data_IF_452230707651
#
_entry.id   IF_452230707651
#
_cell.length_a   1.000
_cell.length_b   1.000
_cell.length_c   1.000
_cell.angle_alpha   90.00
_cell.angle_beta   90.00
_cell.angle_gamma   90.00
#
_symmetry.space_group_name_H-M   'P 1'
#
loop_
_entity.id
_entity.type
_entity.pdbx_description
1 polymer ?
#
# COMPACT_ATOMS: atom_id res chain seq x y z
N UNK A 1 7.85 -27.52 -16.08
CA UNK A 1 8.71 -27.03 -14.44
C UNK A 1 9.35 -25.84 -14.73
N UNK A 2 8.85 -24.83 -15.21
CA UNK A 2 9.38 -23.42 -14.76
C UNK A 2 9.25 -22.14 -14.94
N UNK A 3 7.36 -22.37 -14.29
CA UNK A 3 6.35 -21.17 -13.63
C UNK A 3 6.31 -20.72 -12.48
N UNK A 4 7.01 -21.07 -11.57
CA UNK A 4 6.98 -20.91 -9.78
C UNK A 4 7.76 -20.46 -9.16
N UNK A 5 9.11 -20.14 -9.70
CA UNK A 5 10.52 -19.52 -9.93
C UNK A 5 10.31 -17.85 -10.09
N UNK A 6 9.47 -17.49 -10.51
CA UNK A 6 9.64 -16.20 -10.88
C UNK A 6 8.73 -15.36 -10.00
N UNK A 7 7.25 -15.78 -9.40
CA UNK A 7 6.59 -14.53 -9.05
C UNK A 7 7.55 -14.32 -7.12
N UNK A 8 8.27 -15.39 -6.67
CA UNK A 8 9.31 -15.32 -5.35
C UNK A 8 10.21 -14.44 -5.89
N UNK A 9 10.92 -14.34 -6.79
CA UNK A 9 12.25 -13.34 -6.95
C UNK A 9 11.79 -12.28 -6.91
N UNK A 10 10.85 -11.69 -7.32
CA UNK A 10 10.10 -10.36 -7.28
C UNK A 10 9.47 -9.85 -6.25
N UNK A 11 8.88 -10.80 -5.26
CA UNK A 11 8.15 -10.27 -3.82
C UNK A 11 9.14 -10.37 -3.33
N UNK A 12 10.40 -11.15 -3.31
CA UNK A 12 11.41 -11.29 -2.56
C UNK A 12 12.47 -9.78 -2.50
N UNK A 13 12.05 -9.17 -3.60
CA UNK A 13 13.31 -8.07 -4.30
C UNK A 13 12.33 -6.84 -3.71
N UNK A 14 11.23 -6.89 -3.04
CA UNK A 14 10.61 -5.77 -2.73
C UNK A 14 10.71 -5.59 -1.31
N UNK A 15 10.30 -6.83 -0.54
CA UNK A 15 10.41 -6.96 0.56
C UNK A 15 12.10 -6.86 1.04
N UNK A 16 12.93 -7.16 0.08
CA UNK A 16 14.20 -7.14 0.13
C UNK A 16 14.59 -5.26 -0.21
N UNK A 17 13.90 -5.05 -0.63
CA UNK A 17 14.26 -3.38 -1.47
C UNK A 17 13.24 -2.59 -0.11
N UNK A 18 12.29 -3.09 0.92
CA UNK A 18 12.00 -2.12 2.09
C UNK A 18 12.78 -2.81 3.30
N UNK A 19 13.24 -3.99 3.41
CA UNK A 19 14.22 -4.53 4.24
C UNK A 19 15.69 -3.55 4.06
N UNK A 20 15.90 -3.70 2.81
CA UNK A 20 17.20 -3.06 2.37
C UNK A 20 17.34 -1.70 2.47
N UNK A 21 16.03 -0.86 1.82
CA UNK A 21 15.76 0.57 2.89
C UNK A 21 15.96 0.55 4.11
N UNK A 22 15.37 -0.11 4.83
CA UNK A 22 15.85 -0.15 6.32
C UNK A 22 16.69 -0.19 6.71
N UNK A 23 17.59 -0.86 6.40
CA UNK A 23 19.26 -1.68 6.17
C UNK A 23 20.20 -0.88 6.01
N UNK A 24 20.12 -0.14 5.18
CA UNK A 24 20.54 0.92 4.33
C UNK A 24 20.35 2.31 5.01
N UNK A 25 19.51 2.79 5.26
CA UNK A 25 19.45 3.91 6.29
C UNK A 25 20.59 3.64 7.67
N UNK A 26 20.93 2.28 8.11
CA UNK A 26 21.61 2.29 9.34
C UNK A 26 23.30 2.24 8.93
N UNK A 27 23.15 2.22 7.14
CA UNK A 27 24.58 2.22 6.87
C UNK A 27 25.39 3.90 6.15
N UNK A 28 24.26 4.56 6.04
CA UNK A 28 24.50 6.03 5.47
C UNK A 28 24.21 6.08 4.57
N UNK A 29 23.38 5.31 3.63
CA UNK A 29 23.10 5.51 2.02
C UNK A 29 22.26 6.46 2.45
N UNK A 30 22.04 7.37 1.36
CA UNK A 30 20.76 8.27 1.62
C UNK A 30 20.10 7.61 -0.13
N UNK A 31 19.20 6.52 0.45
CA UNK A 31 17.97 6.36 -0.37
C UNK A 31 17.30 7.06 -0.68
N UNK A 32 17.23 7.15 -2.10
CA UNK A 32 16.16 8.20 -2.63
C UNK A 32 14.71 7.78 -2.19
N UNK A 33 14.23 8.66 -1.46
CA UNK A 33 12.79 8.55 -1.09
C UNK A 33 12.03 9.77 -1.87
N UNK A 34 11.16 8.87 -2.63
CA UNK A 34 9.83 9.46 -3.20
C UNK A 34 8.83 10.51 -2.24
N UNK A 35 8.84 11.79 -2.04
CA UNK A 35 8.18 12.30 -1.32
C UNK A 35 6.68 12.52 -1.84
N UNK A 36 6.14 11.96 -0.89
CA UNK A 36 4.07 11.95 -0.73
C UNK A 36 3.90 12.83 -0.21
N UNK A 37 4.03 14.30 -0.30
CA UNK A 37 3.75 15.52 1.02
C UNK A 37 2.48 15.46 0.77
N UNK A 38 2.22 15.35 0.07
CA UNK A 38 0.07 16.13 -0.23
C UNK A 38 -0.45 14.66 0.46
N UNK A 39 -0.28 13.31 0.51
CA UNK A 39 -1.02 12.20 0.92
C UNK A 39 -0.56 12.41 2.77
N UNK A 40 0.71 12.47 3.28
CA UNK A 40 1.19 12.57 4.30
C UNK A 40 0.42 13.80 5.03
N UNK A 41 0.67 14.94 4.67
CA UNK A 41 -0.48 15.68 4.90
C UNK A 41 -1.55 15.54 5.04
N UNK A 42 -2.85 14.81 4.47
CA UNK A 42 -3.76 14.38 4.53
C UNK A 42 -4.02 13.38 6.01
N UNK A 43 -2.88 12.57 5.88
CA UNK A 43 -2.64 11.49 7.33
C UNK A 43 -3.00 12.38 8.78
N UNK A 44 -1.86 13.48 8.30
CA UNK A 44 -1.93 13.97 9.09
C UNK A 44 -3.01 14.85 9.88
N UNK A 45 -4.07 15.95 8.86
CA UNK A 45 -5.23 16.41 9.29
C UNK A 45 -5.72 15.63 9.89
N UNK A 46 -6.29 14.13 9.49
CA UNK A 46 -7.18 12.92 9.53
C UNK A 46 -6.33 12.38 11.44
N UNK A 47 -5.70 12.87 11.65
CA UNK A 47 -4.73 12.03 13.00
C UNK A 47 -5.74 12.20 14.45
N UNK A 48 -6.08 11.37 14.73
CA UNK A 48 -6.70 11.45 16.08
C UNK A 48 -8.24 11.42 15.85
N UNK A 49 -9.00 11.41 14.30
CA UNK A 49 -10.16 12.15 14.22
C UNK A 49 -11.48 10.98 14.44
N UNK A 50 -11.58 10.08 15.32
CA UNK A 50 -11.69 9.27 16.08
C UNK A 50 -12.61 8.32 14.66
N UNK A 51 -11.70 8.52 13.45
CA UNK A 51 -12.67 7.86 12.28
C UNK A 51 -11.13 6.74 11.70
N UNK A 52 -11.91 5.60 10.98
CA UNK A 52 -10.55 4.89 10.18
C UNK A 52 -10.33 5.50 9.11
N UNK A 53 -9.16 5.66 9.23
CA UNK A 53 -8.03 5.92 8.16
C UNK A 53 -7.87 5.16 7.03
N UNK A 54 -8.69 5.19 5.61
CA UNK A 54 -8.98 4.32 4.63
C UNK A 54 -8.04 4.44 3.54
N UNK A 55 -6.95 3.72 3.28
CA UNK A 55 -5.95 4.20 2.11
C UNK A 55 -6.38 3.52 1.03
N UNK A 56 -6.88 4.13 -0.20
CA UNK A 56 -7.14 3.30 -1.05
C UNK A 56 -6.27 3.55 -2.20
N UNK A 57 -6.58 2.61 -3.26
CA UNK A 57 -5.47 3.20 -4.77
C UNK A 57 -5.12 1.64 -5.23
N UNK A 58 -4.52 2.04 -6.17
CA UNK A 58 -4.21 0.97 -7.53
C UNK A 58 -3.26 -0.10 -6.11
N UNK A 59 -2.94 -1.52 -7.68
CA UNK A 59 -1.98 -2.21 -6.66
C UNK A 59 -0.15 -1.17 -6.98
N UNK A 60 0.54 -1.25 -6.37
CA UNK A 60 1.94 -0.80 -6.38
C UNK A 60 2.02 0.85 -6.63
N UNK A 61 1.01 1.51 -6.47
CA UNK A 61 1.10 3.04 -6.30
C UNK A 61 1.79 4.07 -4.85
N UNK A 62 2.02 2.82 -3.62
CA UNK A 62 3.06 3.31 -2.61
C UNK A 62 2.53 3.77 -1.63
N UNK A 63 1.07 2.70 -1.21
CA UNK A 63 0.35 2.97 -0.13
C UNK A 63 0.40 2.39 0.89
N UNK A 64 1.43 0.94 1.14
CA UNK A 64 2.37 0.53 2.10
C UNK A 64 3.40 1.24 2.66
N UNK A 65 3.98 2.34 1.31
CA UNK A 65 5.30 2.88 1.64
C UNK A 65 4.91 4.26 2.40
N UNK A 66 3.80 5.07 1.92
CA UNK A 66 3.07 6.24 2.34
C UNK A 66 2.88 5.77 4.47
N UNK A 67 2.32 4.14 4.50
CA UNK A 67 1.75 4.28 5.53
C UNK A 67 3.39 3.85 6.73
N UNK A 68 3.74 2.77 6.33
CA UNK A 68 4.86 2.19 6.84
C UNK A 68 5.82 2.99 6.73
N UNK A 69 6.55 3.65 5.83
CA UNK A 69 8.00 4.52 6.26
C UNK A 69 7.22 5.87 6.03
N UNK A 70 6.80 6.69 5.40
CA UNK A 70 6.76 8.15 5.57
C UNK A 70 5.61 8.48 6.76
N UNK A 71 4.65 7.78 7.00
CA UNK A 71 3.81 8.16 7.72
C UNK A 71 4.17 8.04 9.44
N UNK A 72 4.83 6.57 9.58
CA UNK A 72 5.48 5.84 10.74
C UNK A 72 6.78 6.87 10.81
N UNK A 73 7.33 7.45 10.12
CA UNK A 73 8.62 8.14 10.22
C UNK A 73 8.32 9.69 11.10
N UNK A 74 6.66 10.38 10.27
CA UNK A 74 6.23 11.35 11.00
C UNK A 74 5.82 11.04 12.30
N UNK A 75 5.15 10.15 13.12
CA UNK A 75 4.72 10.14 14.20
C UNK A 75 6.18 9.71 14.94
N UNK A 76 7.05 9.40 14.92
CA UNK A 76 8.29 8.79 15.55
C UNK A 76 9.00 10.93 15.56
N UNK A 77 9.09 10.99 14.66
CA UNK A 77 9.36 12.68 15.05
C UNK A 77 8.35 13.48 15.71
N UNK A 78 7.10 13.17 15.62
CA UNK A 78 5.94 13.78 16.52
C UNK A 78 6.42 13.21 18.24
N UNK A 79 7.14 12.88 18.04
CA UNK A 79 7.46 12.24 19.55
C UNK A 79 6.50 11.00 19.76
N UNK A 80 6.14 10.05 19.45
CA UNK A 80 4.98 8.50 19.81
C UNK A 80 6.17 7.74 19.86
N UNK A 81 6.38 7.24 20.74
CA UNK A 81 7.36 6.41 21.17
C UNK A 81 7.22 4.84 19.74
N UNK A 82 8.07 4.05 19.40
CA UNK A 82 7.79 2.84 18.66
C UNK A 82 6.65 1.82 19.28
N UNK A 83 7.07 1.84 20.53
CA UNK A 83 6.15 0.55 21.12
C UNK A 83 4.47 1.18 21.54
N UNK A 84 4.40 1.92 20.91
CA UNK A 84 2.71 2.76 20.65
C UNK A 84 2.30 2.53 18.88
N UNK A 85 3.34 2.02 17.89
CA UNK A 85 2.79 2.06 16.75
C UNK A 85 3.49 0.28 16.29
N UNK A 86 1.55 -0.06 16.09
CA UNK A 86 1.62 -1.68 15.82
C UNK A 86 1.37 -1.60 14.37
N UNK A 87 2.05 -2.51 13.84
CA UNK A 87 2.52 -2.68 12.41
C UNK A 87 1.96 -4.25 12.31
N UNK A 88 1.15 -4.13 10.93
CA UNK A 88 0.52 -5.52 10.58
C UNK A 88 0.73 -5.45 9.26
N UNK A 89 1.62 -6.22 8.20
CA UNK A 89 1.12 -6.29 6.94
C UNK A 89 1.03 -7.66 6.76
N UNK A 90 -1.14 -7.90 6.46
CA UNK A 90 -1.69 -9.21 6.01
C UNK A 90 -1.68 -9.82 4.78
N UNK A 91 -0.55 -9.32 3.83
CA UNK A 91 0.07 -10.07 2.50
C UNK A 91 1.27 -11.05 3.08
N UNK A 92 2.01 -10.69 4.09
CA UNK A 92 3.29 -11.07 4.62
C UNK A 92 2.90 -12.73 5.09
N UNK A 93 3.63 -13.62 5.26
CA UNK A 93 3.44 -14.83 5.31
C UNK A 93 3.62 -14.94 6.93
N UNK A 94 4.98 -14.27 7.26
CA UNK A 94 4.94 -13.93 8.89
C UNK A 94 3.68 -13.71 10.08
N UNK A 95 2.62 -12.57 9.23
CA UNK A 95 1.25 -12.90 9.36
C UNK A 95 0.00 -13.47 9.08
N UNK A 96 0.46 -14.87 8.74
CA UNK A 96 -0.63 -15.77 8.05
C UNK A 96 -1.49 -15.72 9.04
N UNK A 97 -1.19 -16.21 10.24
CA UNK A 97 -2.26 -16.54 11.57
C UNK A 97 -3.30 -15.18 11.96
N UNK A 98 -2.71 -13.68 11.74
CA UNK A 98 -3.25 -12.97 11.81
C UNK A 98 -4.23 -12.32 10.84
N UNK A 99 -4.34 -13.25 9.81
CA UNK A 99 -6.00 -13.79 8.63
C UNK A 99 -7.22 -13.93 9.54
N UNK A 100 -6.86 -14.40 10.30
CA UNK A 100 -7.89 -14.79 11.33
C UNK A 100 -7.98 -13.91 11.99
N UNK A 101 -9.51 -12.88 12.21
CA UNK A 101 -10.31 -11.76 12.57
C UNK A 101 -9.79 -11.92 14.12
N UNK A 102 -10.00 -13.38 15.18
CA UNK A 102 -10.15 -13.15 16.24
C UNK A 102 -8.24 -13.06 16.69
N UNK A 103 -8.00 -13.93 15.73
CA UNK A 103 -6.46 -14.12 16.41
C UNK A 103 -5.81 -12.45 16.47
N UNK A 104 -5.98 -11.78 15.13
CA UNK A 104 -5.74 -10.30 14.84
C UNK A 104 -5.95 -9.64 15.73
N UNK A 105 -7.39 -9.40 16.27
CA UNK A 105 -7.65 -8.74 17.64
C UNK A 105 -7.11 -8.61 18.60
N UNK A 106 -7.13 -10.03 19.35
CA UNK A 106 -6.39 -10.22 19.84
C UNK A 106 -4.88 -9.36 20.00
N UNK A 107 -4.17 -10.20 19.07
CA UNK A 107 -2.74 -9.48 18.63
C UNK A 107 -2.96 -8.07 18.87
N UNK A 108 -3.54 -7.35 18.51
CA UNK A 108 -3.64 -6.08 18.63
C UNK A 108 -3.90 -5.71 20.41
N UNK A 109 -4.99 -6.41 20.63
CA UNK A 109 -5.00 -5.87 22.16
C UNK A 109 -3.75 -6.50 23.52
N UNK A 110 -3.08 -7.20 23.28
CA UNK A 110 -1.99 -7.60 23.53
C UNK A 110 -0.54 -6.26 23.05
N UNK A 111 -1.27 -6.07 22.51
CA UNK A 111 0.32 -5.44 22.31
C UNK A 111 0.06 -3.75 23.05
N UNK A 112 -1.39 -4.17 23.47
CA UNK A 112 -1.26 -2.44 23.91
C UNK A 112 -1.38 -2.32 25.01
N UNK A 113 -0.36 -2.68 26.18
CA UNK A 113 0.28 -2.49 27.58
C UNK A 113 0.23 -1.22 28.63
N UNK A 114 -0.50 -0.14 28.50
CA UNK A 114 -0.61 0.63 28.98
C UNK A 114 -2.06 1.76 28.39
N UNK A 115 -2.17 2.84 29.13
CA UNK A 115 -3.35 3.63 28.52
C UNK A 115 -3.32 4.70 27.35
N UNK A 116 -1.65 5.06 27.09
CA UNK A 116 -1.17 5.81 25.91
C UNK A 116 -2.06 5.17 24.66
N UNK A 117 -1.88 6.38 23.43
CA UNK A 117 -2.01 6.71 22.70
C UNK A 117 -1.64 5.69 22.15
N UNK A 118 -2.46 4.87 21.09
CA UNK A 118 -1.73 3.70 20.02
C UNK A 118 -1.95 3.97 19.01
N UNK A 119 -1.13 3.88 17.86
CA UNK A 119 -1.40 3.57 15.98
C UNK A 119 -0.95 2.36 15.66
N UNK A 120 -2.46 2.04 15.39
CA UNK A 120 -2.36 0.80 14.57
C UNK A 120 -2.55 0.83 12.77
N UNK A 121 -1.16 0.35 12.00
CA UNK A 121 -1.18 0.27 10.82
C UNK A 121 -0.94 -1.03 10.01
N UNK A 122 -2.12 -1.35 9.64
CA UNK A 122 -2.57 -2.37 8.75
C UNK A 122 -2.77 -1.81 7.54
N UNK A 123 -1.56 -3.20 7.01
CA UNK A 123 -1.84 -2.97 5.55
C UNK A 123 -2.69 -4.38 4.94
N UNK A 124 -3.03 -4.45 3.76
CA UNK A 124 -3.74 -4.97 2.47
C UNK A 124 -5.14 -6.03 3.70
N UNK A 125 -5.50 -5.25 4.41
CA UNK A 125 -7.18 -6.02 5.21
C UNK A 125 -7.32 -6.46 4.62
N UNK A 126 -7.23 -6.67 3.01
CA UNK A 126 -8.63 -7.47 2.42
C UNK A 126 -7.99 -9.26 2.37
N UNK A 127 -6.63 -9.43 2.77
CA UNK A 127 -6.31 -10.75 3.33
C UNK A 127 -7.29 -11.65 4.25
N UNK A 128 -7.52 -10.14 5.38
CA UNK A 128 -8.05 -10.86 6.61
C UNK A 128 -9.80 -10.99 6.19
N UNK A 129 -10.66 -12.18 6.61
CA UNK A 129 -11.96 -12.52 6.47
C UNK A 129 -13.06 -11.24 7.11
N UNK A 130 -13.82 -11.03 7.09
CA UNK A 130 -14.63 -10.18 7.98
C UNK A 130 -13.66 -9.00 8.54
N UNK A 131 -12.80 -8.00 8.05
CA UNK A 131 -12.20 -7.33 8.64
C UNK A 131 -12.72 -6.04 9.41
N UNK A 132 -13.85 -5.60 8.82
CA UNK A 132 -14.82 -4.68 8.71
C UNK A 132 -15.56 -4.88 10.48
N UNK A 133 -15.64 -6.07 10.79
CA UNK A 133 -15.85 -7.10 12.52
C UNK A 133 -14.71 -6.22 13.17
N UNK A 134 -13.84 -6.71 12.87
CA UNK A 134 -12.70 -6.12 13.62
C UNK A 134 -12.09 -4.89 14.05
N UNK A 135 -12.38 -4.00 12.82
CA UNK A 135 -12.47 -2.34 12.59
C UNK A 135 -13.63 -1.83 13.32
N UNK A 136 -14.79 -2.23 13.38
CA UNK A 136 -15.59 -1.57 13.83
C UNK A 136 -15.30 -1.91 15.36
N UNK A 137 -15.18 -2.88 15.50
CA UNK A 137 -14.87 -3.25 17.34
C UNK A 137 -12.92 -2.54 17.70
N UNK A 138 -12.42 -2.12 16.75
CA UNK A 138 -11.80 -1.34 17.37
C UNK A 138 -11.52 0.08 17.69
N UNK A 139 -12.32 0.40 16.84
CA UNK A 139 -13.31 1.99 17.45
C UNK A 139 -13.85 2.44 18.71
N UNK A 140 -13.91 1.40 19.16
CA UNK A 140 -14.83 0.63 20.63
C UNK A 140 -13.58 1.51 21.59
N UNK A 141 -11.91 0.93 21.48
CA UNK A 141 -11.28 1.84 22.19
C UNK A 141 -10.88 3.17 21.61
N UNK A 142 -10.82 3.57 23.09
CA UNK A 142 -10.87 4.98 22.97
C UNK A 142 -9.31 5.51 22.47
N UNK A 143 -7.99 4.72 23.08
CA UNK A 143 -6.62 5.26 22.81
C UNK A 143 -6.31 4.41 21.89
N UNK A 144 -7.02 4.16 20.64
CA UNK A 144 -6.21 3.27 19.23
C UNK A 144 -6.88 4.41 18.15
N UNK A 145 -5.84 4.96 17.17
CA UNK A 145 -6.19 5.30 15.97
C UNK A 145 -5.91 4.60 14.98
N UNK A 146 -6.61 4.16 13.90
CA UNK A 146 -6.75 3.00 13.09
C UNK A 146 -6.56 3.47 11.46
N UNK A 147 -5.27 3.08 10.74
CA UNK A 147 -5.08 3.44 9.84
C UNK A 147 -4.99 1.68 9.09
N UNK A 148 -5.76 1.39 8.30
CA UNK A 148 -5.69 0.62 7.12
C UNK A 148 -5.84 1.25 5.53
N UNK A 149 -5.15 0.15 4.67
CA UNK A 149 -4.67 0.18 3.43
C UNK A 149 -5.81 -1.32 2.97
N UNK A 150 -5.98 -0.62 1.46
CA UNK A 150 -6.04 -2.44 0.70
C UNK A 150 -6.11 -1.63 -0.91
N UNK A 151 -5.68 -2.41 -1.77
CA UNK A 151 -5.82 -2.65 -3.30
C UNK A 151 -6.66 -3.53 -3.85
N UNK A 152 -7.69 -3.92 -3.50
CA UNK A 152 -8.42 -4.80 -4.57
C UNK A 152 -9.33 -3.71 -4.68
N UNK A 153 -10.63 -4.19 -5.56
CA UNK A 153 -11.74 -3.54 -6.25
C UNK A 153 -13.06 -3.39 -5.11
N UNK A 154 -13.14 -4.71 -4.04
CA UNK A 154 -13.76 -4.38 -2.93
C UNK A 154 -13.51 -3.19 -2.05
N UNK A 155 -12.48 -2.94 -1.77
CA UNK A 155 -11.58 -1.54 -1.36
C UNK A 155 -11.74 -0.27 -2.46
N UNK A 156 -12.17 -0.23 -3.10
CA UNK A 156 -12.33 0.72 -4.43
C UNK A 156 -13.54 0.90 -4.59
N UNK A 157 -14.49 -0.03 -4.32
CA UNK A 157 -15.81 0.25 -4.12
C UNK A 157 -16.32 1.48 -3.13
N UNK A 158 -17.48 2.07 -3.57
CA UNK A 158 -18.06 3.02 -2.73
C UNK A 158 -18.95 2.10 -1.54
N UNK A 159 -19.01 0.89 -1.79
CA UNK A 159 -19.98 -0.19 -0.62
C UNK A 159 -18.69 -0.15 0.61
N UNK A 160 -17.16 0.15 0.74
CA UNK A 160 -16.81 -0.01 2.13
C UNK A 160 -17.06 1.24 2.86
N UNK A 161 -16.93 2.17 2.28
CA UNK A 161 -17.48 3.58 3.06
C UNK A 161 -18.70 3.47 3.35
N UNK A 162 -20.03 2.92 2.81
CA UNK A 162 -20.89 2.40 3.94
C UNK A 162 -21.00 1.27 4.38
N UNK A 163 -20.05 0.61 4.18
CA UNK A 163 -19.86 -0.69 5.58
C UNK A 163 -19.63 -0.38 6.91
N UNK A 164 -18.59 1.01 6.43
CA UNK A 164 -18.39 1.92 8.32
C UNK A 164 -19.49 2.71 8.60
N UNK A 165 -20.58 2.70 7.73
CA UNK A 165 -21.58 3.61 8.07
C UNK A 165 -21.31 5.06 8.58
N UNK A 166 -20.45 5.57 7.99
CA UNK A 166 -19.72 7.12 8.01
C UNK A 166 -18.53 6.90 9.00
N UNK A 167 -17.99 6.24 9.27
CA UNK A 167 -16.90 5.95 10.84
C UNK A 167 -16.00 6.26 9.41
N UNK A 168 -15.60 6.02 8.54
CA UNK A 168 -14.22 5.11 7.18
C UNK A 168 -13.47 7.01 7.13
N UNK A 169 -12.38 7.02 6.87
CA UNK A 169 -12.46 8.57 6.24
C UNK A 169 -11.31 8.25 4.91
N UNK A 170 -11.63 8.39 3.76
CA UNK A 170 -10.96 8.07 2.63
C UNK A 170 -9.58 8.62 2.28
N UNK A 171 -8.90 7.96 2.04
CA UNK A 171 -7.27 8.86 1.47
C UNK A 171 -7.42 7.98 0.30
N UNK A 172 -7.88 8.52 -1.20
CA UNK A 172 -7.51 8.23 -1.93
C UNK A 172 -5.97 7.83 -2.87
N UNK A 173 -4.90 7.26 -2.78
CA UNK A 173 -3.37 7.46 -3.38
C UNK A 173 -3.55 6.98 -4.86
N UNK A 174 -3.22 8.00 -5.73
CA UNK A 174 -3.24 7.71 -7.37
C UNK A 174 -1.32 7.34 -7.31
N UNK A 175 -0.93 6.79 -8.54
CA UNK A 175 0.48 6.63 -9.08
C UNK A 175 0.82 8.14 -8.55
N UNK A 176 2.12 8.27 -8.55
CA UNK A 176 3.35 9.55 -8.34
C UNK A 176 2.58 10.95 -9.75
N UNK A 177 2.22 11.63 -9.51
CA UNK A 177 2.64 13.09 -9.66
C UNK A 177 3.28 13.11 -10.87
N UNK A 178 3.71 13.88 -11.90
CA UNK A 178 4.73 14.15 -12.93
C UNK A 178 5.62 15.14 -11.76
N UNK A 179 5.11 15.78 -10.84
CA UNK A 179 6.24 16.81 -10.12
C UNK A 179 7.16 15.09 -9.27
N UNK A 180 6.06 14.34 -8.29
CA UNK A 180 7.18 13.53 -7.50
C UNK A 180 7.73 12.60 -8.60
N UNK A 181 7.17 12.00 -9.83
CA UNK A 181 7.93 11.74 -10.69
C UNK A 181 9.48 12.16 -10.66
N UNK A 182 9.39 13.36 -10.98
CA UNK A 182 10.68 14.34 -11.78
C UNK A 182 11.43 14.02 -10.50
N UNK A 183 11.17 14.33 -9.15
CA UNK A 183 11.85 14.80 -7.94
C UNK A 183 12.91 13.70 -7.89
N UNK A 184 12.42 12.61 -8.30
CA UNK A 184 13.67 11.76 -8.54
C UNK A 184 14.06 11.20 -10.05
N UNK A 185 13.97 11.91 -10.88
CA UNK A 185 14.09 11.22 -12.16
C UNK A 185 15.78 12.38 -12.43
N UNK A 186 16.99 11.43 -12.89
CA UNK A 186 18.16 11.63 -13.24
C UNK A 186 18.30 12.55 -14.81
N UNK A 187 17.74 13.77 -15.05
CA UNK A 187 17.93 14.20 -16.58
C UNK A 187 16.83 15.31 -16.41
N UNK A 188 16.85 15.83 -17.60
CA UNK A 188 16.16 16.87 -17.64
C UNK A 188 14.65 17.05 -17.40
N UNK A 189 14.26 17.82 -17.59
CA UNK A 189 12.28 17.96 -17.36
C UNK A 189 11.34 17.31 -18.47
N UNK A 190 12.17 17.41 -19.83
CA UNK A 190 11.49 16.98 -21.00
C UNK A 190 11.61 15.87 -21.15
N UNK A 191 13.15 15.15 -20.67
CA UNK A 191 13.53 13.60 -20.71
C UNK A 191 12.15 13.37 -20.24
N UNK A 192 12.33 13.83 -18.66
CA UNK A 192 11.27 13.16 -17.25
C UNK A 192 10.07 13.06 -17.89
N UNK A 193 9.65 14.17 -18.37
CA UNK A 193 8.10 14.55 -18.97
C UNK A 193 7.71 13.38 -20.19
N UNK A 194 8.83 13.18 -20.89
CA UNK A 194 8.91 11.95 -22.39
C UNK A 194 8.52 11.29 -21.61
N UNK A 195 9.45 10.29 -20.40
CA UNK A 195 8.99 9.21 -19.87
C UNK A 195 8.26 8.55 -19.26
N UNK A 196 7.49 10.17 -18.33
CA UNK A 196 5.99 9.91 -17.73
C UNK A 196 5.29 9.72 -18.73
N UNK A 197 4.71 10.35 -19.82
CA UNK A 197 4.09 10.52 -20.56
C UNK A 197 3.33 9.27 -21.38
N UNK A 198 5.00 8.29 -21.71
CA UNK A 198 5.00 6.34 -22.17
C UNK A 198 5.02 5.44 -21.08
N UNK A 199 5.39 5.91 -19.82
CA UNK A 199 5.53 4.54 -18.47
C UNK A 199 4.51 4.80 -17.23
N UNK A 200 3.87 6.26 -17.27
CA UNK A 200 3.32 6.36 -16.36
C UNK A 200 3.92 6.41 -14.90
N UNK A 201 3.25 6.82 -13.77
CA UNK A 201 3.62 7.14 -12.40
C UNK A 201 3.79 5.89 -11.30
N UNK A 202 3.72 5.16 -11.74
CA UNK A 202 4.51 4.19 -10.77
C UNK A 202 5.38 3.78 -10.27
N UNK A 203 5.69 4.40 -9.00
CA UNK A 203 6.91 4.58 -8.07
C UNK A 203 8.00 3.26 -8.50
N UNK A 204 7.93 2.04 -8.67
CA UNK A 204 8.41 1.33 -9.27
C UNK A 204 9.44 1.45 -10.67
N UNK A 205 8.42 2.17 -11.58
CA UNK A 205 9.10 2.85 -12.94
C UNK A 205 10.00 3.91 -12.89
N UNK A 206 9.48 4.58 -11.91
CA UNK A 206 10.32 5.92 -11.73
C UNK A 206 11.83 5.37 -10.81
N UNK A 207 11.56 4.34 -10.40
CA UNK A 207 13.52 3.92 -10.14
C UNK A 207 14.04 3.11 -11.11
N UNK A 208 13.38 2.99 -12.31
CA UNK A 208 13.74 1.77 -13.24
C UNK A 208 14.88 2.58 -14.00
N UNK A 209 15.93 2.25 -14.80
CA UNK A 209 17.02 2.87 -15.53
C UNK A 209 16.73 2.47 -16.89
N UNK A 210 16.56 1.22 -17.54
CA UNK A 210 16.10 1.00 -18.93
C UNK A 210 14.80 0.90 -18.91
N UNK A 211 14.62 1.52 -20.67
CA UNK A 211 13.33 0.99 -21.17
C UNK A 211 12.52 -0.43 -20.93
N UNK A 212 13.26 -1.44 -21.44
CA UNK A 212 13.14 -2.93 -21.03
C UNK A 212 12.76 -3.48 -19.54
N UNK A 213 13.42 -3.07 -18.75
CA UNK A 213 12.82 -3.15 -17.34
C UNK A 213 11.66 -2.45 -17.28
N UNK A 214 11.44 -1.01 -17.57
CA UNK A 214 9.95 -0.09 -17.26
C UNK A 214 8.64 -0.93 -18.28
N UNK A 215 8.69 -1.40 -19.59
CA UNK A 215 8.34 -2.13 -20.69
C UNK A 215 8.01 -3.59 -19.72
N UNK A 216 9.13 -4.43 -19.38
CA UNK A 216 8.82 -5.80 -18.89
C UNK A 216 8.34 -5.71 -17.30
N UNK A 217 8.26 -4.99 -16.95
CA UNK A 217 7.76 -4.66 -15.71
C UNK A 217 6.15 -4.60 -15.56
N UNK A 218 5.92 -2.99 -16.54
CA UNK A 218 4.12 -2.90 -16.90
C UNK A 218 3.64 -3.65 -17.25
N UNK A 219 4.34 -4.96 -18.39
CA UNK A 219 3.26 -5.70 -19.17
C UNK A 219 3.14 -6.66 -18.23
N UNK A 220 3.83 -7.14 -17.34
CA UNK A 220 4.12 -8.39 -15.99
C UNK A 220 2.99 -7.65 -15.24
N UNK A 221 2.57 -6.15 -14.75
CA UNK A 221 1.86 -6.03 -13.92
C UNK A 221 -0.05 -5.73 -14.69
N UNK A 222 0.22 -5.29 -15.77
CA UNK A 222 -1.05 -5.71 -16.46
C UNK A 222 -1.42 -6.93 -16.86
N UNK A 223 -0.73 -7.97 -17.35
CA UNK A 223 -1.85 -9.25 -17.84
C UNK A 223 -1.30 -10.08 -16.47
N UNK A 224 -0.71 -10.27 -15.44
CA UNK A 224 -0.50 -11.00 -13.97
C UNK A 224 -1.50 -10.62 -13.38
N UNK A 225 -1.91 -9.23 -12.45
CA UNK A 225 -2.51 -8.51 -11.86
C UNK A 225 -3.82 -7.69 -12.37
N UNK A 226 -3.67 -6.89 -12.84
CA UNK A 226 -4.84 -5.63 -13.24
C UNK A 226 -5.97 -6.69 -13.92
N UNK A 227 -5.58 -7.54 -14.98
CA UNK A 227 -6.58 -8.66 -15.34
C UNK A 227 -7.10 -9.50 -14.65
N UNK A 228 -6.48 -10.29 -13.64
CA UNK A 228 -6.58 -11.44 -12.66
C UNK A 228 -7.62 -10.54 -11.82
N UNK A 229 -7.11 -9.47 -10.94
CA UNK A 229 -8.30 -8.53 -10.55
C UNK A 229 -9.78 -8.34 -11.12
N UNK A 230 -9.43 -8.23 -12.68
CA UNK A 230 -10.79 -7.83 -13.19
C UNK A 230 -11.33 -9.07 -13.26
N UNK A 231 -11.10 -10.30 -13.71
CA UNK A 231 -11.14 -11.85 -13.96
C UNK A 231 -12.46 -12.14 -12.81
N UNK A 232 -11.60 -11.55 -11.41
CA UNK A 232 -12.00 -12.35 -10.33
C UNK A 232 -13.16 -11.43 -9.42
N UNK A 233 -13.25 -10.20 -9.77
CA UNK A 233 -13.93 -9.33 -9.54
C UNK A 233 -15.52 -9.86 -10.27
N UNK A 234 -15.48 -9.67 -11.46
CA UNK A 234 -16.95 -10.65 -12.76
C UNK A 234 -16.95 -11.77 -12.54
N UNK A 235 -16.27 -12.64 -12.41
CA UNK A 235 -16.44 -13.88 -12.32
C UNK A 235 -16.36 -14.69 -13.72
N UNK A 236 -15.24 -13.91 -14.47
CA UNK A 236 -15.34 -14.07 -16.19
C UNK A 236 -14.71 -15.09 -16.08
N UNK A 237 -15.37 -16.18 -16.87
CA UNK A 237 -14.79 -17.61 -17.39
C UNK A 237 -13.69 -17.46 -18.85
N UNK A 238 -13.35 -16.85 -19.32
CA UNK A 238 -12.67 -16.29 -20.45
C UNK A 238 -11.46 -15.66 -20.44
N UNK A 239 -10.04 -15.53 -20.13
CA UNK A 239 -9.26 -14.96 -20.14
C UNK A 239 -8.62 -14.02 -21.68
N UNK A 240 -9.31 -14.85 -22.68
CA UNK A 240 -9.38 -14.35 -23.83
C UNK A 240 -10.05 -13.28 -24.46
N UNK A 241 -11.28 -13.08 -24.03
CA UNK A 241 -12.03 -11.90 -24.37
C UNK A 241 -11.30 -10.40 -23.93
N UNK A 242 -10.86 -11.04 -22.76
CA UNK A 242 -10.30 -9.27 -22.46
C UNK A 242 -8.92 -8.87 -22.89
N UNK A 243 -7.91 -10.23 -23.15
CA UNK A 243 -6.81 -9.90 -23.83
C UNK A 243 -7.15 -9.21 -25.31
N UNK A 244 -8.05 -9.76 -26.08
CA UNK A 244 -8.40 -8.98 -27.57
C UNK A 244 -9.28 -7.91 -27.31
N UNK A 245 -9.97 -7.65 -26.27
CA UNK A 245 -10.24 -6.03 -25.99
C UNK A 245 -9.38 -5.22 -25.90
N UNK A 246 -8.72 -5.44 -25.04
CA UNK A 246 -7.66 -4.34 -25.10
C UNK A 246 -6.34 -4.50 -26.16
N UNK A 247 -6.32 -5.25 -27.01
CA UNK A 247 -5.74 -5.38 -28.45
C UNK A 247 -6.27 -4.24 -29.32
N UNK A 248 -7.35 -4.00 -29.08
CA UNK A 248 -8.56 -3.06 -29.92
C UNK A 248 -8.40 -1.65 -29.51
N UNK A 249 -7.88 -1.28 -27.85
CA UNK A 249 -7.98 0.35 -27.36
C UNK A 249 -6.51 0.58 -27.32
#
# INVERSE_FOLDING_TARGET
ECLVGSEMCIRDRFNSITKKCVNLQKQGVELMEIKRDAYLEQLKIRKDNGMIKIITGIRRCGKSFLLFVLFKKYLLESGVDNDHIIEIALDGIENEELRDPKKCYQHIKDAMKDDQKYYLLLDEVQFMSRFEEVLNSLLRISNIDVYVTGSNSRFLSKDILTEFEGRGDEIHVLPLSFSEFFSVYDGSKEEAFDDYSVYGGLPAVALMVTEEQKVTYLTTQMNNLYLRDIINRYHLHEDCAIGELLDVI
#
